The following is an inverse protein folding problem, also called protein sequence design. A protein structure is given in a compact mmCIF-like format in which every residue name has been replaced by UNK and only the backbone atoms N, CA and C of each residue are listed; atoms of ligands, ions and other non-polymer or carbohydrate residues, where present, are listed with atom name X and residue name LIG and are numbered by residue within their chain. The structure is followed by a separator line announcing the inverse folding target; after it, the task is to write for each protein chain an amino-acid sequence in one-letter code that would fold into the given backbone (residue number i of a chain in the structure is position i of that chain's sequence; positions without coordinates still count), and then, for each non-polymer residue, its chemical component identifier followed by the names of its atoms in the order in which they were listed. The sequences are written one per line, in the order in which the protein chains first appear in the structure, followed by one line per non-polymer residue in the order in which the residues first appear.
data_IF_773855772255
#
_entry.id   IF_773855772255
#
_cell.length_a   1.000
_cell.length_b   1.000
_cell.length_c   1.000
_cell.angle_alpha   90.00
_cell.angle_beta   90.00
_cell.angle_gamma   90.00
#
_symmetry.space_group_name_H-M   'P 1'
#
loop_
_entity.id
_entity.type
_entity.pdbx_description
1 polymer ?
#
# COMPACT_ATOMS: atom_id res chain seq x y z
N UNK A 1 43.55 -54.13 20.12
CA UNK A 1 43.57 -53.43 18.86
C UNK A 1 42.21 -52.34 18.10
N UNK A 2 40.96 -52.89 17.68
CA UNK A 2 39.75 -52.39 17.41
C UNK A 2 39.36 -51.41 18.36
N UNK A 3 38.93 -51.30 19.08
CA UNK A 3 38.80 -50.47 19.70
C UNK A 3 39.10 -48.90 19.89
N UNK A 4 40.78 -48.82 19.90
CA UNK A 4 41.21 -47.56 19.74
C UNK A 4 40.59 -46.53 18.61
N UNK A 5 40.37 -47.54 17.70
CA UNK A 5 40.31 -46.91 15.69
C UNK A 5 38.61 -46.36 15.69
N UNK A 6 37.93 -46.53 16.61
CA UNK A 6 36.97 -46.11 16.78
C UNK A 6 36.48 -44.77 17.62
N UNK A 7 37.27 -44.29 18.54
CA UNK A 7 37.32 -43.78 19.68
C UNK A 7 37.57 -42.49 18.76
N UNK A 8 39.01 -42.75 17.72
CA UNK A 8 39.96 -41.24 17.36
C UNK A 8 39.25 -41.18 15.43
N UNK A 9 38.29 -42.31 15.33
CA UNK A 9 37.15 -41.70 14.28
C UNK A 9 36.15 -40.93 14.95
N UNK A 10 35.91 -40.96 16.06
CA UNK A 10 34.07 -40.34 16.31
C UNK A 10 34.74 -38.82 17.26
N UNK A 11 36.02 -38.65 17.86
CA UNK A 11 36.88 -37.63 18.01
C UNK A 11 36.97 -36.59 16.77
N UNK A 12 37.47 -36.94 15.53
CA UNK A 12 38.08 -36.63 14.08
C UNK A 12 36.34 -36.05 13.98
N UNK A 13 34.92 -36.62 13.64
CA UNK A 13 33.85 -36.37 13.31
C UNK A 13 33.42 -34.84 13.86
N UNK A 14 33.52 -35.09 15.44
CA UNK A 14 33.35 -34.14 16.38
C UNK A 14 33.55 -32.89 15.91
N UNK A 15 35.14 -32.90 16.60
CA UNK A 15 36.00 -31.71 15.56
C UNK A 15 35.68 -31.04 14.11
N UNK A 16 35.47 -32.28 13.21
CA UNK A 16 35.01 -31.71 12.06
C UNK A 16 33.62 -31.03 12.00
N UNK A 17 32.61 -31.67 12.81
CA UNK A 17 31.35 -31.00 13.00
C UNK A 17 31.15 -29.58 13.81
N UNK A 18 32.08 -29.33 14.82
CA UNK A 18 32.36 -28.15 15.46
C UNK A 18 33.19 -26.76 14.93
N UNK A 19 33.92 -27.01 13.77
CA UNK A 19 34.43 -26.29 13.44
C UNK A 19 33.44 -25.80 11.93
N UNK A 20 32.35 -26.32 11.70
CA UNK A 20 31.47 -26.15 10.75
C UNK A 20 30.23 -25.14 10.78
N UNK A 21 30.01 -25.32 12.73
CA UNK A 21 29.25 -24.37 13.38
C UNK A 21 29.21 -23.22 13.95
N UNK A 22 30.49 -22.44 13.26
CA UNK A 22 31.41 -20.90 14.28
C UNK A 22 30.93 -21.00 15.89
N UNK A 23 31.63 -22.07 16.37
CA UNK A 23 31.63 -22.20 17.56
C UNK A 23 32.88 -21.55 18.16
N UNK A 24 33.06 -20.47 18.98
CA UNK A 24 33.86 -19.58 19.97
C UNK A 24 34.92 -20.82 20.20
N UNK A 25 36.18 -20.29 19.79
CA UNK A 25 37.75 -20.66 19.88
C UNK A 25 37.10 -21.23 20.95
N UNK A 26 37.36 -20.35 22.58
CA UNK A 26 36.96 -20.86 23.63
C UNK A 26 36.39 -22.24 24.12
N UNK A 27 35.41 -22.10 23.74
CA UNK A 27 34.36 -23.27 23.91
C UNK A 27 35.31 -24.48 23.49
N UNK A 28 35.62 -24.83 22.57
CA UNK A 28 36.69 -25.21 21.84
C UNK A 28 37.68 -26.29 22.31
N UNK A 29 38.55 -25.31 22.88
CA UNK A 29 39.40 -25.45 23.66
C UNK A 29 38.93 -25.94 24.90
N UNK A 30 38.06 -25.92 25.70
CA UNK A 30 37.71 -25.98 26.69
C UNK A 30 37.18 -27.79 26.45
N UNK A 31 36.35 -27.85 25.74
CA UNK A 31 35.84 -29.44 25.40
C UNK A 31 37.15 -30.80 25.17
N UNK A 32 38.06 -30.11 24.39
CA UNK A 32 39.29 -30.38 24.13
C UNK A 32 40.13 -30.74 25.98
N UNK A 33 40.56 -29.65 25.97
CA UNK A 33 40.77 -30.06 27.50
C UNK A 33 40.44 -30.93 28.10
N UNK A 34 38.72 -30.93 28.48
CA UNK A 34 38.03 -32.07 29.36
C UNK A 34 38.24 -33.49 29.00
N UNK A 35 38.43 -33.78 27.23
CA UNK A 35 38.20 -35.16 26.73
C UNK A 35 40.11 -35.84 26.38
N UNK A 36 41.13 -34.91 27.25
CA UNK A 36 42.37 -35.13 27.08
C UNK A 36 43.01 -35.30 28.72
N UNK A 37 41.86 -34.58 29.32
CA UNK A 37 42.24 -35.12 30.90
C UNK A 37 41.58 -36.29 31.27
N UNK A 38 40.64 -36.80 31.03
CA UNK A 38 39.71 -38.03 31.45
C UNK A 38 39.74 -39.27 30.63
N UNK A 39 41.29 -39.49 29.69
CA UNK A 39 41.46 -41.00 29.18
C UNK A 39 40.95 -41.92 30.33
N UNK A 40 40.58 -41.93 31.28
CA UNK A 40 40.36 -42.59 32.42
C UNK A 40 39.16 -43.67 33.09
N UNK A 41 38.34 -42.92 32.71
CA UNK A 41 36.65 -43.81 33.05
C UNK A 41 35.31 -43.11 32.11
N UNK A 42 35.01 -43.52 30.97
CA UNK A 42 33.40 -43.00 30.77
C UNK A 42 32.79 -43.80 30.67
N UNK A 43 32.11 -43.52 31.82
CA UNK A 43 30.35 -44.11 31.90
C UNK A 43 29.51 -42.77 31.65
N UNK A 44 28.74 -42.67 30.77
CA UNK A 44 27.57 -41.59 30.52
C UNK A 44 27.53 -40.54 31.77
N UNK A 45 28.21 -39.50 31.54
CA UNK A 45 27.56 -38.29 31.99
C UNK A 45 28.24 -37.10 30.95
N UNK A 46 26.95 -36.81 30.78
CA UNK A 46 26.98 -35.66 30.20
C UNK A 46 27.62 -34.39 31.58
N UNK A 47 28.67 -33.45 30.66
CA UNK A 47 29.13 -32.23 31.51
C UNK A 47 28.15 -31.38 32.22
N UNK A 48 28.12 -32.09 33.92
CA UNK A 48 27.20 -31.80 34.67
C UNK A 48 27.62 -30.01 35.00
N UNK A 49 26.57 -29.23 34.26
CA UNK A 49 26.79 -27.40 33.78
C UNK A 49 26.68 -26.87 35.62
N UNK A 50 28.10 -26.56 35.83
CA UNK A 50 28.17 -25.85 37.17
C UNK A 50 27.60 -24.82 37.64
N UNK A 51 26.83 -24.31 38.36
CA UNK A 51 25.86 -22.80 39.15
C UNK A 51 26.40 -21.86 38.15
N UNK A 52 28.12 -21.47 38.15
CA UNK A 52 28.59 -20.46 37.78
C UNK A 52 28.43 -20.27 36.03
N UNK A 53 28.27 -21.25 35.49
CA UNK A 53 28.07 -21.98 33.93
C UNK A 53 27.09 -21.36 33.16
N UNK A 54 25.70 -22.17 34.19
CA UNK A 54 25.05 -21.63 33.83
C UNK A 54 24.39 -20.65 34.12
N UNK A 55 24.62 -19.94 35.34
CA UNK A 55 24.21 -18.25 35.06
C UNK A 55 24.65 -17.89 34.11
N UNK A 56 26.22 -17.77 33.88
CA UNK A 56 27.33 -16.84 32.68
C UNK A 56 26.32 -17.18 31.53
N UNK A 57 25.81 -18.48 31.07
CA UNK A 57 24.91 -19.04 29.98
C UNK A 57 23.65 -18.12 30.02
N UNK A 58 23.25 -18.14 30.77
CA UNK A 58 22.01 -17.39 31.21
C UNK A 58 21.93 -15.86 31.15
N UNK A 59 23.40 -15.42 31.38
CA UNK A 59 23.10 -14.00 31.59
C UNK A 59 23.06 -13.92 29.76
N UNK A 60 24.48 -14.55 29.04
CA UNK A 60 24.48 -14.06 27.83
C UNK A 60 23.49 -14.52 26.56
N UNK A 61 22.72 -15.49 27.19
CA UNK A 61 21.43 -15.63 26.22
C UNK A 61 20.88 -14.44 26.23
N UNK A 62 20.37 -13.29 28.18
CA UNK A 62 19.81 -12.70 28.30
C UNK A 62 20.28 -11.03 27.36
N UNK A 63 21.43 -11.08 27.49
CA UNK A 63 22.06 -10.33 26.49
C UNK A 63 22.33 -9.97 25.58
N UNK A 64 22.10 -11.34 24.66
CA UNK A 64 21.54 -11.53 23.25
C UNK A 64 20.28 -11.35 22.86
N UNK A 65 19.61 -12.01 23.59
CA UNK A 65 18.01 -11.25 23.49
C UNK A 65 17.54 -10.10 23.37
N UNK A 66 18.02 -9.26 24.52
CA UNK A 66 18.22 -7.77 24.67
C UNK A 66 18.56 -7.13 23.75
N UNK A 67 19.75 -7.70 23.10
CA UNK A 67 20.43 -7.00 21.72
C UNK A 67 19.44 -6.88 20.45
N UNK A 68 19.02 -8.34 20.16
CA UNK A 68 18.56 -8.66 19.52
C UNK A 68 16.89 -7.71 19.32
N UNK A 69 16.26 -7.20 20.28
CA UNK A 69 15.17 -6.49 20.71
C UNK A 69 15.05 -5.30 19.98
N UNK A 70 16.80 -4.53 20.45
CA UNK A 70 16.73 -3.34 20.59
C UNK A 70 16.75 -3.34 18.80
N UNK A 71 17.78 -4.33 18.26
CA UNK A 71 17.66 -3.81 16.98
C UNK A 71 16.31 -4.31 16.07
N UNK A 72 15.92 -4.96 16.62
CA UNK A 72 14.07 -4.48 15.79
C UNK A 72 13.56 -3.58 15.86
N UNK A 73 13.81 -3.30 17.42
CA UNK A 73 13.18 -1.93 17.04
C UNK A 73 14.08 -0.52 16.16
N UNK A 74 15.41 -0.69 16.15
CA UNK A 74 16.01 0.14 15.38
C UNK A 74 15.96 -0.29 14.05
N UNK A 75 15.70 -1.34 13.48
CA UNK A 75 15.02 -1.95 12.50
C UNK A 75 13.48 -1.07 11.98
N UNK A 76 12.77 -1.22 13.03
CA UNK A 76 11.34 -1.09 12.69
C UNK A 76 11.11 0.65 12.73
N UNK A 77 11.84 1.61 13.34
CA UNK A 77 12.06 2.60 13.43
C UNK A 77 12.83 2.94 12.19
N UNK A 78 13.41 2.73 11.33
CA UNK A 78 13.96 2.31 10.45
C UNK A 78 13.54 2.46 8.64
N UNK A 79 12.28 1.07 8.83
CA UNK A 79 11.35 1.03 8.33
C UNK A 79 10.44 2.19 8.02
N UNK A 80 9.81 2.64 9.10
CA UNK A 80 8.81 4.15 8.95
C UNK A 80 9.79 5.38 8.65
N UNK A 81 10.96 5.47 8.99
CA UNK A 81 11.82 6.68 8.67
C UNK A 81 11.83 6.40 6.91
N UNK A 82 11.96 5.39 6.22
CA UNK A 82 12.03 5.11 4.66
C UNK A 82 10.70 5.59 3.85
N UNK A 83 9.60 5.49 4.39
CA UNK A 83 8.39 5.94 4.04
C UNK A 83 8.26 7.71 4.64
N UNK A 84 9.09 8.10 5.07
CA UNK A 84 9.05 9.21 5.51
C UNK A 84 8.37 9.51 6.78
N UNK A 85 8.29 8.82 7.73
CA UNK A 85 7.39 9.01 9.05
C UNK A 85 8.08 9.11 10.19
N UNK A 86 8.82 10.16 10.21
CA UNK A 86 10.18 10.61 10.94
C UNK A 86 9.62 11.10 12.32
N UNK A 87 8.69 11.72 12.62
CA UNK A 87 7.90 11.76 13.98
C UNK A 87 7.62 10.75 14.82
N UNK A 88 6.95 9.19 13.79
CA UNK A 88 6.29 8.28 14.24
C UNK A 88 7.70 7.00 14.66
N UNK A 89 9.01 7.11 13.65
CA UNK A 89 10.16 6.70 14.11
C UNK A 89 10.92 7.07 15.73
N UNK A 90 10.65 8.17 15.59
CA UNK A 90 11.31 9.38 16.84
C UNK A 90 10.33 8.61 18.06
N UNK A 91 9.12 8.86 17.92
CA UNK A 91 8.28 8.25 18.83
C UNK A 91 8.24 7.10 18.85
N UNK A 92 8.31 5.96 18.36
CA UNK A 92 8.81 4.81 18.48
C UNK A 92 10.12 4.34 19.46
N UNK A 93 10.95 4.60 19.08
CA UNK A 93 12.60 4.85 19.18
C UNK A 93 12.16 5.37 20.78
N UNK A 94 12.22 6.44 21.21
CA UNK A 94 12.08 7.46 22.44
C UNK A 94 10.73 6.29 23.32
N UNK A 95 9.72 5.65 22.97
CA UNK A 95 9.01 4.72 23.97
C UNK A 95 9.52 3.53 24.11
N UNK A 96 10.38 2.36 23.41
CA UNK A 96 11.33 1.48 23.90
C UNK A 96 12.47 1.86 24.86
N UNK A 97 11.82 1.04 25.66
CA UNK A 97 12.33 1.15 27.22
C UNK A 97 13.65 0.74 26.92
N UNK A 98 14.02 -0.31 26.18
CA UNK A 98 15.26 -1.34 25.89
C UNK A 98 16.55 -0.79 25.19
N UNK A 99 15.80 0.40 24.69
CA UNK A 99 16.89 1.57 23.79
C UNK A 99 17.13 2.72 25.18
N UNK A 100 17.19 2.80 26.20
CA UNK A 100 16.99 3.82 26.93
C UNK A 100 18.71 3.79 27.39
N UNK A 101 19.50 4.85 27.18
CA UNK A 101 20.98 5.27 27.48
C UNK A 101 21.42 3.98 26.39
N UNK A 102 21.25 3.64 25.14
CA UNK A 102 21.89 2.98 24.02
C UNK A 102 22.10 4.54 23.19
N UNK A 103 23.70 4.47 22.75
CA UNK A 103 23.72 5.55 21.69
C UNK A 103 23.26 5.54 20.56
N UNK A 104 22.98 4.68 19.97
CA UNK A 104 22.12 4.28 19.20
C UNK A 104 20.84 4.69 19.27
N UNK A 105 20.19 4.91 19.84
CA UNK A 105 18.59 5.98 20.02
C UNK A 105 19.36 7.31 19.77
N UNK A 106 19.89 8.26 20.19
CA UNK A 106 20.21 9.15 20.40
C UNK A 106 20.73 9.46 18.91
N UNK A 107 21.48 8.54 18.30
CA UNK A 107 21.98 8.81 17.19
C UNK A 107 21.09 8.59 15.59
N UNK A 108 20.12 8.27 15.85
CA UNK A 108 19.18 7.57 14.79
C UNK A 108 17.60 8.77 14.99
N UNK A 109 17.49 9.01 16.21
CA UNK A 109 16.86 10.21 16.38
C UNK A 109 17.45 11.77 15.84
N UNK A 110 18.49 12.00 16.21
CA UNK A 110 18.95 12.97 15.27
C UNK A 110 18.81 12.93 13.76
N UNK A 111 19.23 11.58 13.53
CA UNK A 111 19.63 11.48 11.95
C UNK A 111 17.99 11.75 11.25
N UNK A 112 16.99 11.12 12.24
CA UNK A 112 15.18 11.73 11.63
C UNK A 112 14.92 12.79 11.76
N UNK A 113 15.22 13.41 12.91
CA UNK A 113 15.29 14.78 13.07
C UNK A 113 15.36 15.88 12.10
N UNK A 114 16.85 15.93 11.51
CA UNK A 114 18.05 16.06 10.47
C UNK A 114 16.68 16.01 9.28
N UNK A 115 16.85 14.83 8.61
CA UNK A 115 15.82 14.46 7.69
C UNK A 115 14.69 15.27 7.61
N UNK A 116 13.48 15.24 8.86
CA UNK A 116 12.46 15.93 8.78
C UNK A 116 12.68 17.26 8.86
N UNK A 117 13.99 17.96 9.15
CA UNK A 117 13.91 19.54 9.06
C UNK A 117 14.58 19.72 7.45
N UNK A 118 14.43 18.35 6.59
CA UNK A 118 15.20 18.89 4.96
C UNK A 118 14.18 18.94 4.97
N UNK A 119 13.01 18.37 4.76
CA UNK A 119 11.46 18.71 3.60
C UNK A 119 11.33 19.72 3.62
N UNK A 120 10.83 20.74 2.07
CA UNK A 120 10.42 21.41 1.22
C UNK A 120 8.94 21.51 1.04
N UNK A 121 8.21 22.75 1.38
CA UNK A 121 6.93 22.72 0.22
C UNK A 121 6.91 22.75 -0.97
N UNK A 122 6.33 21.84 -1.84
CA UNK A 122 6.70 21.73 -3.32
C UNK A 122 5.48 22.88 -3.90
N UNK A 123 5.81 23.57 -4.75
CA UNK A 123 5.28 24.88 -5.14
C UNK A 123 4.77 24.31 -6.99
N UNK A 124 5.19 23.15 -7.52
CA UNK A 124 4.99 23.30 -8.51
C UNK A 124 3.39 22.27 -8.77
N UNK A 125 3.30 21.90 -10.31
CA UNK A 125 2.05 21.15 -10.19
C UNK A 125 1.89 19.81 -9.64
N UNK A 126 0.94 19.15 -9.52
CA UNK A 126 0.56 17.32 -9.10
C UNK A 126 -0.22 17.35 -9.79
N UNK A 127 0.48 15.67 -10.34
CA UNK A 127 -0.67 15.29 -11.20
C UNK A 127 -1.37 14.31 -10.51
N UNK A 128 -2.34 13.88 -11.16
CA UNK A 128 -3.55 12.78 -10.76
C UNK A 128 -3.83 11.70 -11.56
N UNK A 129 -2.69 10.37 -11.40
CA UNK A 129 -2.90 9.15 -12.39
C UNK A 129 -4.32 8.37 -11.76
N UNK A 130 -5.15 8.45 -12.81
CA UNK A 130 -6.05 7.41 -12.41
C UNK A 130 -6.63 6.18 -13.16
N UNK A 131 -6.74 5.18 -12.94
CA UNK A 131 -6.64 4.08 -13.44
C UNK A 131 -8.00 3.08 -13.16
N UNK A 132 -8.48 2.38 -14.07
CA UNK A 132 -9.43 1.46 -13.56
C UNK A 132 -9.22 0.02 -13.63
N UNK A 133 -9.57 -1.35 -13.12
CA UNK A 133 -9.11 -2.58 -12.71
C UNK A 133 -8.46 -2.78 -14.04
N UNK A 134 -7.67 -3.52 -13.86
CA UNK A 134 -5.94 -3.86 -14.92
C UNK A 134 -6.54 -5.32 -15.28
N UNK A 135 -5.86 -5.70 -17.11
CA UNK A 135 -5.83 -6.93 -17.31
C UNK A 135 -4.59 -7.52 -17.02
N UNK A 136 -5.36 -8.85 -16.27
CA UNK A 136 -4.10 -9.28 -15.31
C UNK A 136 -3.47 -10.35 -16.35
N UNK A 137 -4.40 -10.89 -17.67
CA UNK A 137 -4.74 -11.88 -18.46
C UNK A 137 -4.70 -11.75 -19.92
N UNK A 138 -3.73 -10.98 -20.50
CA UNK A 138 -3.86 -10.13 -22.51
C UNK A 138 -4.50 -11.60 -22.80
N UNK A 139 -4.09 -12.80 -22.69
CA UNK A 139 -4.47 -13.58 -23.95
C UNK A 139 -6.34 -14.26 -23.38
N UNK A 140 -6.32 -14.15 -22.11
CA UNK A 140 -8.33 -14.17 -22.16
C UNK A 140 -8.88 -12.69 -22.57
N UNK A 141 -8.42 -11.94 -21.89
CA UNK A 141 -8.85 -10.83 -21.96
C UNK A 141 -8.90 -9.65 -24.10
N UNK A 142 -8.11 -10.43 -24.92
CA UNK A 142 -7.69 -10.21 -25.80
C UNK A 142 -8.28 -10.73 -26.86
N UNK A 143 -9.25 -12.22 -26.42
CA UNK A 143 -9.32 -13.54 -27.30
C UNK A 143 -10.10 -13.16 -28.54
N UNK A 144 -10.60 -12.12 -28.95
CA UNK A 144 -12.15 -11.17 -29.86
C UNK A 144 -13.05 -12.10 -29.56
N UNK A 145 -13.56 -11.71 -28.42
CA UNK A 145 -15.24 -11.60 -27.58
C UNK A 145 -15.73 -10.31 -28.13
N UNK A 146 -16.56 -10.56 -27.42
CA UNK A 146 -17.30 -9.29 -27.05
C UNK A 146 -16.76 -8.01 -26.05
N UNK A 147 -15.49 -8.67 -25.48
CA UNK A 147 -15.36 -7.68 -23.96
C UNK A 147 -14.34 -6.67 -24.35
N UNK A 148 -13.42 -7.76 -25.36
CA UNK A 148 -11.96 -7.19 -25.94
C UNK A 148 -12.27 -5.89 -26.36
N UNK A 149 -13.05 -5.57 -27.01
CA UNK A 149 -12.83 -4.01 -27.24
C UNK A 149 -13.13 -2.62 -26.18
N UNK A 150 -13.92 -3.36 -25.12
CA UNK A 150 -14.03 -2.40 -23.94
C UNK A 150 -12.92 -2.59 -23.28
N UNK A 151 -11.91 -3.52 -23.34
CA UNK A 151 -10.97 -4.08 -22.46
C UNK A 151 -9.60 -2.92 -23.10
N UNK A 152 -9.23 -2.87 -24.10
CA UNK A 152 -8.27 -2.28 -24.70
C UNK A 152 -8.72 -0.91 -24.96
N UNK A 153 -9.64 -0.44 -24.96
CA UNK A 153 -9.69 0.89 -24.82
C UNK A 153 -9.96 1.83 -23.33
N UNK A 154 -10.52 0.98 -22.15
CA UNK A 154 -10.14 1.18 -21.03
C UNK A 154 -9.77 0.99 -20.14
N UNK A 155 -9.22 -0.31 -20.07
CA UNK A 155 -7.95 -0.78 -19.09
C UNK A 155 -6.12 -0.71 -20.24
N UNK A 156 -5.65 -0.88 -18.79
CA UNK A 156 -4.29 -1.00 -19.16
C UNK A 156 -4.53 -2.29 -18.62
N UNK A 157 -2.98 -3.21 -18.95
CA UNK A 157 -2.42 -4.46 -18.45
C UNK A 157 -1.79 -4.19 -17.22
N UNK A 158 -1.77 -5.73 -16.37
CA UNK A 158 -0.58 -5.35 -14.98
C UNK A 158 0.37 -4.93 -15.71
N UNK A 159 1.35 -5.79 -16.22
CA UNK A 159 2.90 -4.98 -17.02
C UNK A 159 3.00 -3.72 -17.54
N UNK A 160 2.08 -3.19 -17.82
CA UNK A 160 1.91 -1.63 -18.03
C UNK A 160 1.65 -0.62 -16.73
N UNK A 161 0.63 -1.30 -15.58
CA UNK A 161 0.81 -0.59 -14.74
C UNK A 161 2.38 -0.74 -13.60
N UNK A 162 2.82 -1.59 -13.88
CA UNK A 162 4.21 -1.97 -12.86
C UNK A 162 5.17 -1.21 -13.70
N UNK A 163 5.23 -1.20 -15.19
CA UNK A 163 6.02 -0.31 -15.78
C UNK A 163 5.70 1.23 -15.97
N UNK A 164 4.61 1.64 -15.57
CA UNK A 164 4.51 2.70 -15.15
C UNK A 164 4.62 3.22 -13.45
N UNK A 165 4.75 2.21 -12.55
CA UNK A 165 4.88 3.02 -11.32
C UNK A 165 6.79 2.71 -11.23
N UNK A 166 7.36 2.12 -11.80
CA UNK A 166 8.88 1.79 -12.07
C UNK A 166 8.96 3.09 -13.07
N UNK A 167 8.69 3.46 -13.81
CA UNK A 167 9.17 4.45 -14.72
C UNK A 167 8.52 6.12 -13.86
N UNK A 168 7.50 6.27 -12.96
CA UNK A 168 7.29 7.08 -12.00
C UNK A 168 8.34 7.47 -10.90
N UNK A 169 8.86 6.29 -10.43
CA UNK A 169 9.66 6.01 -9.60
C UNK A 169 10.87 6.62 -9.83
N UNK A 170 11.53 6.07 -10.80
CA UNK A 170 13.02 6.62 -11.64
C UNK A 170 12.61 7.70 -11.62
N UNK A 171 11.76 8.62 -12.10
CA UNK A 171 11.67 10.12 -12.49
C UNK A 171 11.33 10.70 -11.04
N UNK A 172 11.74 9.97 -9.82
CA UNK A 172 11.21 10.93 -8.36
C UNK A 172 10.30 11.66 -8.09
N UNK A 173 8.74 10.53 -8.30
CA UNK A 173 7.75 10.60 -8.58
C UNK A 173 7.36 10.34 -7.31
N UNK A 174 6.64 10.32 -5.98
CA UNK A 174 6.40 9.83 -4.89
C UNK A 174 5.00 10.15 -4.79
N UNK A 175 3.75 9.27 -4.04
CA UNK A 175 2.94 9.46 -3.85
C UNK A 175 2.46 10.15 -2.28
N UNK A 176 1.71 11.26 -2.73
CA UNK A 176 0.82 12.06 -1.38
C UNK A 176 -0.74 11.63 -0.84
N UNK A 177 -1.20 12.30 -0.28
CA UNK A 177 -2.45 11.90 0.51
C UNK A 177 -3.09 13.36 -0.17
N UNK A 178 -3.95 13.58 -0.61
CA UNK A 178 -4.88 14.48 -1.87
C UNK A 178 -5.35 15.45 0.10
N UNK A 179 -5.21 15.12 0.63
CA UNK A 179 -5.81 15.92 2.39
C UNK A 179 -4.83 16.68 2.92
N UNK A 180 -3.40 16.62 1.87
CA UNK A 180 -1.94 17.57 2.26
C UNK A 180 -2.21 18.24 1.09
N UNK A 181 -3.40 18.64 0.23
CA UNK A 181 -3.69 19.84 -0.52
C UNK A 181 -4.02 20.98 -0.04
N UNK A 182 -4.66 20.97 0.59
CA UNK A 182 -6.01 22.10 1.67
C UNK A 182 -5.44 21.95 3.62
N UNK A 183 -5.48 22.82 3.94
CA UNK A 183 -6.04 23.07 5.51
C UNK A 183 -7.65 23.17 5.86
N UNK A 184 -8.05 22.48 6.90
CA UNK A 184 -9.60 22.52 6.84
C UNK A 184 -9.29 23.09 8.44
N UNK A 185 -10.30 23.85 8.58
CA UNK A 185 -10.44 24.38 9.86
C UNK A 185 -12.02 24.40 10.12
N UNK A 186 -12.42 23.63 11.30
CA UNK A 186 -13.57 23.49 12.04
C UNK A 186 -13.93 24.79 12.74
N UNK A 187 -15.33 25.28 12.28
CA UNK A 187 -15.85 26.19 12.99
C UNK A 187 -17.20 25.69 12.97
N UNK A 188 -17.59 25.27 14.66
CA UNK A 188 -19.14 24.54 14.63
C UNK A 188 -19.85 23.36 13.75
N UNK A 189 -20.83 23.88 12.72
CA UNK A 189 -20.87 22.77 11.96
C UNK A 189 -20.37 23.51 10.51
N UNK A 190 -19.49 24.57 10.26
CA UNK A 190 -18.73 24.90 8.93
C UNK A 190 -17.22 24.54 8.84
N UNK A 191 -16.56 23.99 7.87
CA UNK A 191 -15.54 23.60 7.32
C UNK A 191 -15.14 24.54 6.22
N UNK A 192 -13.67 25.41 7.29
CA UNK A 192 -13.38 26.41 5.63
C UNK A 192 -11.86 25.57 5.55
N UNK A 193 -11.61 25.93 4.17
CA UNK A 193 -10.59 25.35 4.12
C UNK A 193 -9.75 26.24 2.91
N UNK A 194 -8.67 26.22 2.77
CA UNK A 194 -7.23 26.97 2.31
C UNK A 194 -6.18 25.91 1.62
N UNK A 195 -5.46 26.77 0.78
CA UNK A 195 -4.45 25.89 -0.06
C UNK A 195 -3.17 25.62 1.02
N UNK A 196 -2.65 24.41 0.74
CA UNK A 196 -1.62 23.95 1.68
C UNK A 196 -0.74 23.50 0.38
N UNK A 197 0.63 24.33 0.37
CA UNK A 197 2.01 23.38 -0.66
C UNK A 197 2.39 22.31 0.33
N UNK A 198 1.77 20.86 -0.01
CA UNK A 198 2.23 19.69 0.61
C UNK A 198 3.91 20.23 0.89
N UNK A 199 4.47 19.27 1.70
CA UNK A 199 5.85 18.92 2.05
C UNK A 199 6.77 18.23 2.02
N UNK A 200 7.53 17.96 1.04
CA UNK A 200 7.98 16.64 0.94
C UNK A 200 9.73 16.76 0.62
N UNK A 201 10.67 15.20 0.69
CA UNK A 201 11.79 15.55 0.27
C UNK A 201 12.27 16.65 -0.74
N UNK A 202 13.74 16.86 -0.65
CA UNK A 202 14.38 17.44 -1.92
C UNK A 202 14.23 16.60 -2.98
N UNK A 203 14.50 17.01 -3.95
CA UNK A 203 14.05 16.31 -5.68
C UNK A 203 13.49 15.38 -5.72
N UNK A 204 12.62 15.14 -4.64
CA UNK A 204 11.00 14.34 -5.32
C UNK A 204 9.67 15.60 -5.94
N UNK A 205 8.97 14.69 -6.39
CA UNK A 205 7.74 14.77 -7.22
C UNK A 205 6.52 14.69 -6.51
N UNK A 206 5.84 15.53 -5.75
CA UNK A 206 4.61 14.56 -5.17
C UNK A 206 3.77 14.39 -6.36
N UNK A 207 2.87 12.92 -6.38
CA UNK A 207 1.60 13.13 -7.25
C UNK A 207 0.55 12.05 -6.41
N UNK A 208 -0.80 12.32 -7.02
CA UNK A 208 -1.65 11.55 -6.25
C UNK A 208 -2.18 10.08 -6.95
N UNK A 209 -2.87 9.55 -6.94
CA UNK A 209 -3.13 7.99 -7.55
C UNK A 209 -4.31 7.78 -7.16
N UNK A 210 -5.56 7.75 -8.37
CA UNK A 210 -6.62 7.11 -7.67
C UNK A 210 -7.31 5.67 -8.86
N UNK A 211 -8.43 4.94 -8.68
CA UNK A 211 -8.57 4.11 -8.88
C UNK A 211 -10.37 4.30 -8.93
N UNK A 212 -10.51 4.09 -10.67
CA UNK A 212 -12.46 4.68 -10.83
C UNK A 212 -13.17 3.32 -10.19
N UNK A 213 -13.67 3.44 -9.93
CA UNK A 213 -15.08 2.75 -9.80
C UNK A 213 -15.11 1.21 -9.73
N UNK A 214 -14.31 0.92 -8.46
CA UNK A 214 -14.03 -0.98 -8.16
C UNK A 214 -15.76 -1.32 -7.47
N UNK A 215 -16.35 -1.29 -8.70
CA UNK A 215 -17.41 -2.28 -8.23
C UNK A 215 -17.44 -3.82 -9.05
N UNK A 216 -16.22 -3.87 -10.41
CA UNK A 216 -16.21 -5.46 -10.55
C UNK A 216 -17.50 -5.76 -11.80
N UNK A 217 -17.65 -6.88 -11.91
CA UNK A 217 -18.41 -7.57 -12.26
C UNK A 217 -18.00 -9.08 -12.13
N UNK A 218 -18.76 -9.68 -11.86
CA UNK A 218 -19.47 -11.22 -12.23
C UNK A 218 -18.94 -11.91 -13.82
N UNK A 219 -19.63 -11.14 -14.56
CA UNK A 219 -19.93 -11.46 -15.88
C UNK A 219 -18.57 -11.63 -16.21
N UNK A 220 -17.23 -10.97 -15.94
CA UNK A 220 -15.69 -10.67 -16.42
C UNK A 220 -15.11 -12.35 -15.96
N UNK A 221 -15.82 -12.85 -15.09
CA UNK A 221 -14.95 -14.23 -14.59
C UNK A 221 -14.89 -15.00 -15.47
N UNK A 222 -13.15 -15.35 -16.28
CA UNK A 222 -12.38 -15.85 -16.44
C UNK A 222 -11.70 -15.00 -17.32
N UNK A 223 -12.17 -13.95 -17.96
CA UNK A 223 -11.75 -12.90 -19.23
C UNK A 223 -10.62 -12.04 -18.72
N UNK A 224 -9.67 -12.47 -17.94
CA UNK A 224 -8.39 -12.38 -17.22
C UNK A 224 -8.07 -11.24 -16.91
N UNK A 225 -9.21 -10.42 -15.86
CA UNK A 225 -9.71 -9.62 -14.77
C UNK A 225 -9.95 -9.97 -13.55
N UNK A 226 -9.52 -9.15 -12.45
CA UNK A 226 -10.24 -9.55 -11.31
C UNK A 226 -11.62 -9.08 -11.21
N UNK A 227 -12.70 -9.94 -9.97
CA UNK A 227 -13.47 -10.16 -10.16
C UNK A 227 -14.05 -9.36 -8.41
N UNK A 228 -13.71 -9.37 -7.68
CA UNK A 228 -13.71 -8.76 -6.83
C UNK A 228 -12.29 -8.46 -5.72
N UNK A 229 -12.33 -7.76 -4.42
CA UNK A 229 -11.49 -7.61 -3.72
C UNK A 229 -11.90 -8.27 -2.12
N UNK A 230 -11.12 -8.97 -1.76
CA UNK A 230 -11.22 -10.21 -0.27
C UNK A 230 -9.98 -9.32 0.59
N UNK A 231 -9.86 -9.87 1.66
CA UNK A 231 -8.56 -9.58 2.74
C UNK A 231 -8.03 -10.99 3.02
N UNK A 232 -6.90 -10.65 2.65
CA UNK A 232 -5.90 -12.39 2.87
C UNK A 232 -5.73 -12.26 4.58
N UNK A 233 -5.04 -13.50 5.00
CA UNK A 233 -4.86 -14.02 6.08
C UNK A 233 -3.58 -13.04 6.80
N UNK A 234 -3.12 -12.61 6.05
CA UNK A 234 -2.00 -11.27 6.63
C UNK A 234 -2.96 -9.86 6.92
N UNK A 235 -3.75 -9.66 6.91
CA UNK A 235 -4.76 -8.63 6.85
C UNK A 235 -4.69 -7.77 5.96
N UNK A 236 -4.10 -7.65 4.69
CA UNK A 236 -4.23 -7.09 3.32
C UNK A 236 -5.17 -6.89 2.23
N UNK A 237 -5.11 -6.31 1.77
CA UNK A 237 -6.54 -6.41 0.85
C UNK A 237 -5.66 -7.05 -0.62
N UNK A 238 -6.32 -8.37 -0.78
CA UNK A 238 -6.15 -8.90 -2.08
C UNK A 238 -7.18 -9.03 -3.25
N UNK A 239 -6.57 -8.90 -4.87
CA UNK A 239 -8.07 -9.13 -5.44
C UNK A 239 -8.26 -10.61 -5.73
N UNK A 240 -9.23 -11.21 -6.28
CA UNK A 240 -9.80 -12.49 -6.65
C UNK A 240 -10.04 -12.65 -8.63
N UNK A 241 -8.91 -13.58 -8.86
CA UNK A 241 -8.71 -13.60 -10.57
C UNK A 241 -9.51 -15.07 -10.99
N UNK A 242 -9.98 -15.60 -11.76
CA UNK A 242 -10.34 -16.63 -12.07
C UNK A 242 -9.65 -16.78 -12.98
N UNK A 243 -8.76 -17.70 -13.16
CA UNK A 243 -7.29 -18.04 -14.15
C UNK A 243 -8.11 -19.08 -15.63
N UNK A 244 -7.07 -19.55 -16.32
CA UNK A 244 -7.67 -19.86 -17.58
C UNK A 244 -8.17 -21.57 -17.31
N UNK A 245 -7.84 -22.14 -15.98
CA UNK A 245 -8.55 -23.62 -15.89
C UNK A 245 -10.13 -23.40 -14.81
N UNK A 246 -10.33 -22.04 -14.70
CA UNK A 246 -11.27 -21.68 -14.21
C UNK A 246 -11.31 -21.50 -12.64
N UNK A 247 -10.23 -21.43 -12.02
CA UNK A 247 -9.55 -21.68 -10.47
C UNK A 247 -9.91 -20.06 -9.92
N UNK A 248 -10.26 -20.22 -8.98
CA UNK A 248 -10.16 -18.75 -8.41
C UNK A 248 -8.57 -18.67 -7.38
N UNK A 249 -8.17 -17.68 -8.26
CA UNK A 249 -6.54 -17.11 -7.45
C UNK A 249 -6.76 -16.14 -6.61
N UNK A 250 -5.76 -15.72 -5.07
CA UNK A 250 -6.25 -14.40 -4.60
C UNK A 250 -4.96 -14.02 -4.44
N UNK A 251 -4.62 -12.65 -4.66
CA UNK A 251 -3.38 -12.29 -4.41
C UNK A 251 -3.06 -11.10 -5.30
N UNK A 252 -2.27 -10.52 -5.86
CA UNK A 252 -1.63 -9.38 -6.51
C UNK A 252 -2.13 -9.40 -8.03
N UNK A 253 -3.47 -8.96 -8.18
CA UNK A 253 -4.72 -9.03 -9.35
C UNK A 253 -4.93 -8.22 -9.82
N UNK A 254 -4.29 -6.81 -9.17
CA UNK A 254 -5.57 -5.96 -9.52
C UNK A 254 -4.70 -4.58 -8.95
N UNK A 255 -4.82 -3.01 -9.24
CA UNK A 255 -4.15 -1.83 -8.85
C UNK A 255 -3.74 -1.93 -7.55
N UNK A 256 -4.89 -2.62 -6.70
CA UNK A 256 -4.20 -1.89 -5.21
C UNK A 256 -3.39 -3.32 -4.60
N UNK A 257 -3.45 -4.30 -4.36
CA UNK A 257 -2.44 -5.46 -4.28
C UNK A 257 -1.00 -5.37 -5.03
N UNK A 258 -1.25 -4.72 -6.72
CA UNK A 258 0.11 -4.45 -7.19
C UNK A 258 0.78 -3.20 -6.74
N UNK A 259 0.01 -2.34 -6.42
CA UNK A 259 0.69 -0.88 -5.69
C UNK A 259 0.81 -1.48 -4.40
N UNK A 260 0.76 -1.67 -3.54
CA UNK A 260 1.01 -2.59 -2.12
C UNK A 260 2.53 -3.77 -2.19
N UNK A 261 2.82 -4.05 -3.47
CA UNK A 261 3.38 -4.87 -3.31
C UNK A 261 5.01 -4.43 -3.82
N UNK A 262 4.90 -3.32 -4.71
CA UNK A 262 5.35 -1.94 -5.28
C UNK A 262 6.35 -1.29 -4.07
N UNK A 263 4.84 -0.37 -3.39
CA UNK A 263 5.17 0.31 -2.06
C UNK A 263 6.22 -0.56 -1.20
N UNK A 264 5.72 -1.93 -0.72
CA UNK A 264 6.49 -2.93 0.02
C UNK A 264 8.15 -3.23 -0.52
N UNK A 265 8.45 -2.92 -1.76
CA UNK A 265 9.91 -2.92 -2.28
C UNK A 265 10.13 -1.44 -2.20
N UNK A 266 9.52 -0.53 -2.24
CA UNK A 266 10.29 0.79 -2.38
C UNK A 266 9.40 2.12 -1.58
N UNK A 267 9.60 1.64 -0.45
CA UNK A 267 9.13 2.05 0.92
C UNK A 267 8.99 3.69 0.47
N UNK A 268 10.02 4.12 -0.02
CA UNK A 268 9.98 5.85 -0.32
C UNK A 268 9.18 6.64 -1.51
N UNK A 269 8.45 5.12 -2.43
CA UNK A 269 7.53 5.86 -3.28
C UNK A 269 6.47 6.56 -2.51
N UNK A 270 6.27 6.29 -1.34
CA UNK A 270 4.96 6.24 -0.60
C UNK A 270 5.33 7.32 0.53
N UNK A 271 4.89 8.77 0.56
CA UNK A 271 5.48 9.91 1.45
C UNK A 271 4.25 9.68 2.57
N UNK A 272 5.14 9.56 3.81
CA UNK A 272 4.07 9.21 5.49
C UNK A 272 3.26 8.29 5.55
N UNK A 273 3.25 7.18 4.46
CA UNK A 273 2.57 5.78 4.19
C UNK A 273 1.02 5.75 3.20
N UNK A 274 1.37 7.42 2.18
CA UNK A 274 0.15 7.94 1.52
C UNK A 274 -0.53 6.91 0.63
N UNK A 275 -1.23 6.61 0.46
CA UNK A 275 -1.96 5.38 -0.73
C UNK A 275 -2.43 6.45 -1.92
N UNK A 276 -3.59 5.84 -2.89
CA UNK A 276 -4.47 6.20 -3.25
C UNK A 276 -5.68 6.22 -2.97
N UNK A 277 -6.50 6.96 -4.16
CA UNK A 277 -7.81 7.02 -3.69
C UNK A 277 -8.78 5.70 -4.39
N UNK A 278 -9.54 5.41 -3.86
CA UNK A 278 -10.50 4.20 -4.44
C UNK A 278 -12.04 4.50 -4.67
N UNK A 279 -12.80 4.67 -5.98
CA UNK A 279 -13.94 5.35 -6.05
C UNK A 279 -14.74 4.20 -5.93
N UNK A 280 -16.15 4.08 -5.56
CA UNK A 280 -17.29 3.28 -5.43
C UNK A 280 -18.48 3.95 -5.53
N UNK A 281 -19.08 2.88 -6.38
CA UNK A 281 -20.43 3.30 -6.82
C UNK A 281 -21.21 1.97 -6.08
N UNK A 282 -22.67 2.08 -5.93
CA UNK A 282 -23.66 1.00 -5.30
C UNK A 282 -24.48 0.58 -6.53
N UNK A 283 -24.79 0.89 -7.24
CA UNK A 283 -26.02 0.38 -8.29
C UNK A 283 -25.53 -1.21 -9.24
N UNK A 284 -23.87 -1.03 -9.57
CA UNK A 284 -23.50 -2.14 -9.60
C UNK A 284 -22.61 -3.52 -8.97
N UNK A 285 -22.79 -3.32 -7.37
CA UNK A 285 -22.20 -3.27 -6.32
C UNK A 285 -20.98 -2.72 -5.69
N UNK A 286 -20.18 -3.25 -4.70
CA UNK A 286 -19.02 -2.53 -4.12
C UNK A 286 -17.68 -3.62 -3.68
N UNK A 287 -16.85 -3.20 -4.59
CA UNK A 287 -15.44 -4.21 -4.32
C UNK A 287 -15.77 -5.63 -5.13
N UNK A 288 -16.98 -6.39 -5.88
CA UNK A 288 -17.33 -7.24 -6.44
C UNK A 288 -18.43 -7.67 -5.89
N UNK A 289 -19.24 -6.94 -5.14
CA UNK A 289 -20.29 -7.61 -3.99
C UNK A 289 -21.35 -6.48 -4.27
N UNK A 290 -22.60 -7.43 -4.60
CA UNK A 290 -23.47 -6.57 -4.57
C UNK A 290 -24.59 -6.71 -3.21
N UNK A 291 -24.65 -5.36 -2.77
CA UNK A 291 -25.27 -4.45 -1.41
C UNK A 291 -26.74 -4.45 -1.45
N UNK A 292 -27.36 -5.23 -2.61
CA UNK A 292 -29.15 -4.50 -2.72
C UNK A 292 -29.26 -6.21 -1.81
N UNK A 293 -30.54 -6.00 -1.22
CA UNK A 293 -31.11 -6.77 -0.31
C UNK A 293 -30.74 -7.27 0.86
N UNK A 294 -31.00 -8.57 1.63
CA UNK A 294 -30.38 -8.55 3.17
C UNK A 294 -29.57 -9.46 2.76
N UNK A 295 -28.42 -9.51 1.84
CA UNK A 295 -27.39 -10.14 1.94
C UNK A 295 -26.25 -9.68 2.65
N UNK A 296 -26.21 -10.44 3.81
CA UNK A 296 -25.58 -9.72 5.51
C UNK A 296 -23.83 -10.46 4.80
N UNK A 297 -24.11 -11.67 4.03
CA UNK A 297 -22.34 -11.82 4.21
C UNK A 297 -21.62 -10.60 2.94
N UNK A 298 -22.41 -10.70 1.91
CA UNK A 298 -21.43 -9.61 1.19
C UNK A 298 -21.28 -8.05 1.94
N UNK A 299 -22.42 -7.55 2.73
CA UNK A 299 -22.12 -6.65 3.47
C UNK A 299 -21.15 -6.67 4.43
N UNK A 300 -21.20 -7.85 4.90
CA UNK A 300 -19.87 -7.87 5.85
C UNK A 300 -18.28 -7.94 5.20
N UNK A 301 -18.20 -8.49 3.83
CA UNK A 301 -16.88 -8.51 2.72
C UNK A 301 -16.60 -7.55 2.38
N UNK A 302 -17.65 -6.35 1.65
CA UNK A 302 -17.33 -4.70 2.01
C UNK A 302 -17.24 -3.99 2.78
N UNK A 303 -17.25 -4.38 4.07
CA UNK A 303 -16.80 -3.57 5.41
C UNK A 303 -15.65 -4.16 5.62
N UNK A 304 -15.00 -5.70 5.60
CA UNK A 304 -13.95 -6.04 5.87
C UNK A 304 -12.89 -5.31 5.00
N UNK A 305 -13.02 -5.66 3.49
CA UNK A 305 -12.44 -4.55 2.49
C UNK A 305 -12.02 -3.08 2.73
N UNK A 306 -13.27 -2.32 3.26
CA UNK A 306 -12.95 -1.35 3.13
C UNK A 306 -12.36 -1.00 4.55
N UNK A 307 -12.54 -1.89 5.67
CA UNK A 307 -11.62 -1.61 6.34
C UNK A 307 -10.08 -1.94 6.59
N UNK A 308 -10.11 -2.63 5.79
CA UNK A 308 -8.51 -3.17 5.29
C UNK A 308 -7.66 -1.91 4.32
N UNK A 309 -8.84 -1.80 4.04
CA UNK A 309 -7.97 -0.16 2.97
C UNK A 309 -7.47 0.63 3.42
N UNK A 310 -8.56 1.20 4.30
CA UNK A 310 -8.33 2.24 5.17
C UNK A 310 -7.54 2.50 6.39
N UNK A 311 -6.99 0.93 7.06
CA UNK A 311 -5.86 0.50 7.90
C UNK A 311 -4.45 0.94 6.79
N UNK A 312 -4.45 0.31 5.69
CA UNK A 312 -3.58 0.56 4.52
C UNK A 312 -3.54 2.24 4.18
N UNK A 313 -4.00 3.15 4.82
CA UNK A 313 -4.08 4.45 3.92
C UNK A 313 -4.65 4.67 2.52
N UNK A 314 -5.64 3.83 2.36
CA UNK A 314 -6.35 4.06 1.20
C UNK A 314 -7.93 5.31 1.07
N UNK A 315 -8.15 6.26 0.75
CA UNK A 315 -9.14 7.21 0.86
C UNK A 315 -10.07 6.61 -0.07
N UNK A 316 -11.77 6.29 0.69
CA UNK A 316 -12.64 5.74 -0.45
C UNK A 316 -13.52 6.53 -0.88
N UNK A 317 -13.82 7.12 -2.14
CA UNK A 317 -14.33 7.97 -2.05
C UNK A 317 -15.92 7.69 -2.93
N UNK A 318 -16.84 8.32 -2.71
CA UNK A 318 -18.14 8.56 -4.20
C UNK A 318 -17.72 8.41 -5.28
N UNK A 319 -18.53 7.95 -6.15
CA UNK A 319 -18.38 7.71 -7.38
C UNK A 319 -19.80 8.51 -8.06
N UNK A 320 -21.10 8.72 -6.89
CA UNK A 320 -22.78 8.26 -6.86
C UNK A 320 -23.20 6.84 -6.69
N UNK A 321 -24.10 6.62 -6.45
CA UNK A 321 -24.78 5.46 -6.19
C UNK A 321 -24.61 4.56 -7.65
N UNK A 322 -25.14 5.25 -8.60
CA UNK A 322 -25.65 4.80 -9.69
C UNK A 322 -24.26 5.10 -10.81
N UNK A 323 -23.06 5.71 -10.39
CA UNK A 323 -21.72 6.07 -11.75
C UNK A 323 -22.61 6.89 -12.75
N UNK A 324 -23.35 7.65 -13.58
CA UNK A 324 -23.91 8.20 -14.35
C UNK A 324 -23.23 9.86 -14.32
N UNK A 325 -23.87 10.30 -15.56
CA UNK A 325 -23.09 11.35 -15.99
C UNK A 325 -23.80 12.68 -14.63
N UNK A 326 -22.79 12.77 -13.69
CA UNK A 326 -23.61 14.23 -12.99
C UNK A 326 -23.92 15.16 -13.23
N UNK A 327 -23.20 15.86 -14.16
CA UNK A 327 -23.54 17.22 -15.12
C UNK A 327 -25.13 17.07 -15.50
N UNK A 328 -25.44 16.19 -16.07
CA UNK A 328 -26.88 16.11 -16.75
C UNK A 328 -28.11 15.40 -15.94
N UNK A 329 -27.52 14.90 -15.02
CA UNK A 329 -28.42 14.91 -13.98
C UNK A 329 -29.42 16.41 -13.46
N UNK A 330 -31.21 16.03 -13.41
CA UNK A 330 -31.42 17.49 -12.42
C UNK A 330 -31.46 17.17 -11.14
N UNK A 331 -31.60 18.07 -10.36
CA UNK A 331 -31.17 18.50 -8.44
C UNK A 331 -31.60 17.68 -8.00
N UNK A 332 -32.91 17.14 -8.33
CA UNK A 332 -33.50 15.90 -7.81
C UNK A 332 -32.91 14.73 -8.35
N UNK A 333 -32.60 14.38 -9.52
CA UNK A 333 -32.04 12.87 -9.38
C UNK A 333 -30.72 13.13 -8.85
N UNK A 334 -29.65 13.94 -8.86
CA UNK A 334 -28.40 14.19 -8.08
C UNK A 334 -28.76 13.75 -6.76
N UNK A 335 -29.65 14.63 -6.14
CA UNK A 335 -29.72 14.59 -4.64
C UNK A 335 -30.27 13.39 -3.77
N UNK A 336 -30.92 12.08 -5.31
CA UNK A 336 -31.31 11.32 -4.23
C UNK A 336 -30.38 10.38 -5.27
N UNK A 337 -29.55 10.14 -5.94
CA UNK A 337 -28.22 9.27 -6.29
C UNK A 337 -27.29 9.56 -4.94
N UNK A 338 -26.88 10.81 -4.40
CA UNK A 338 -26.11 10.91 -3.43
C UNK A 338 -26.85 10.49 -1.96
N UNK A 339 -27.82 10.74 -1.92
CA UNK A 339 -28.19 10.08 -0.56
C UNK A 339 -28.32 8.52 -0.83
N UNK A 340 -28.75 7.72 -2.42
CA UNK A 340 -29.26 6.33 -2.14
C UNK A 340 -26.99 5.77 -1.62
N UNK A 341 -26.49 7.07 -2.48
CA UNK A 341 -24.79 6.24 -1.67
C UNK A 341 -24.58 6.68 -0.32
N UNK A 342 -24.97 7.55 0.06
CA UNK A 342 -24.52 7.91 1.67
C UNK A 342 -25.42 6.50 2.46
N UNK A 343 -26.08 6.17 2.04
CA UNK A 343 -27.18 5.52 2.94
C UNK A 343 -27.10 3.77 2.88
N UNK A 344 -26.42 3.49 1.07
CA UNK A 344 -26.06 2.00 1.33
C UNK A 344 -25.00 1.98 1.16
N UNK A 345 -23.89 2.74 0.43
CA UNK A 345 -22.15 2.46 0.28
C UNK A 345 -21.88 3.20 1.54
N UNK A 346 -22.16 4.08 2.10
CA UNK A 346 -21.51 5.22 2.99
C UNK A 346 -21.76 4.22 4.27
N UNK A 347 -23.00 3.86 4.48
CA UNK A 347 -23.31 2.90 5.46
C UNK A 347 -22.24 1.61 5.79
N UNK A 348 -21.82 1.13 4.65
CA UNK A 348 -20.81 -0.13 4.48
C UNK A 348 -18.76 0.15 4.85
N UNK A 349 -18.90 1.23 3.63
CA UNK A 349 -17.45 1.75 3.62
C UNK A 349 -17.14 2.95 4.35
N UNK A 350 -18.31 3.27 5.53
CA UNK A 350 -18.02 4.86 6.46
C UNK A 350 -17.86 5.84 5.38
N UNK A 351 -18.07 6.92 6.40
CA UNK A 351 -18.05 8.34 5.71
C UNK A 351 -16.82 8.66 5.14
N UNK A 352 -16.91 9.40 3.63
CA UNK A 352 -16.22 9.92 2.62
C UNK A 352 -16.63 11.65 2.82
N UNK A 353 -15.41 12.31 2.42
CA UNK A 353 -15.45 13.65 2.08
C UNK A 353 -14.72 14.03 0.44
N UNK A 354 -14.71 12.70 -0.23
CA UNK A 354 -13.62 13.02 -1.86
C UNK A 354 -15.07 12.05 -2.39
N UNK A 355 -14.85 12.97 -3.30
CA UNK A 355 -15.79 12.37 -4.76
C UNK A 355 -15.73 12.54 -5.91
N UNK A 356 -15.44 11.25 -6.64
CA UNK A 356 -14.59 11.38 -8.05
C UNK A 356 -15.87 11.08 -9.03
N UNK A 357 -15.89 12.36 -9.66
CA UNK A 357 -16.65 12.46 -11.09
C UNK A 357 -17.16 11.57 -11.68
N UNK A 358 -17.67 10.97 -11.83
CA UNK A 358 -17.90 9.17 -13.21
C UNK A 358 -17.77 10.23 -14.41
N UNK A 359 -16.76 9.97 -15.14
CA UNK A 359 -16.59 10.11 -16.35
C UNK A 359 -16.52 11.79 -16.66
N UNK A 360 -15.15 12.01 -15.45
CA UNK A 360 -15.08 13.52 -15.34
C UNK A 360 -16.38 14.67 -15.37
N UNK A 361 -17.88 13.84 -15.16
CA UNK A 361 -18.80 15.10 -15.77
C UNK A 361 -19.55 15.80 -14.38
N UNK A 362 -18.56 16.28 -14.12
CA UNK A 362 -18.51 18.02 -12.90
C UNK A 362 -19.42 18.47 -13.28
N UNK A 363 -20.26 19.00 -12.02
CA UNK A 363 -21.38 19.58 -11.81
C UNK A 363 -20.52 21.51 -11.75
N UNK A 364 -21.83 22.42 -11.71
CA UNK A 364 -21.45 23.74 -11.88
C UNK A 364 -21.47 24.19 -10.43
N UNK A 365 -20.20 24.48 -9.68
CA UNK A 365 -20.02 24.43 -8.46
C UNK A 365 -20.82 25.12 -7.52
N UNK A 366 -21.27 27.00 -8.55
CA UNK A 366 -22.36 27.55 -7.72
C UNK A 366 -23.42 27.60 -7.93
N UNK A 367 -23.95 26.29 -8.30
CA UNK A 367 -25.46 25.94 -8.40
C UNK A 367 -25.61 25.16 -7.41
N UNK A 368 -27.14 24.79 -7.44
CA UNK A 368 -28.07 24.38 -6.43
C UNK A 368 -27.49 22.59 -6.07
N UNK A 369 -26.80 22.32 -7.28
CA UNK A 369 -25.69 20.31 -7.42
C UNK A 369 -24.46 20.76 -6.77
N UNK A 370 -23.83 21.82 -6.90
CA UNK A 370 -22.91 21.96 -6.21
C UNK A 370 -22.36 22.34 -4.63
N UNK A 371 -23.66 23.14 -4.45
CA UNK A 371 -24.11 23.39 -3.05
C UNK A 371 -24.17 22.28 -2.44
N UNK A 372 -25.10 21.38 -2.93
CA UNK A 372 -25.68 20.83 -2.27
C UNK A 372 -24.60 18.96 -1.71
N UNK A 373 -24.02 18.95 -2.85
CA UNK A 373 -23.10 18.36 -2.12
C UNK A 373 -21.99 18.35 -1.48
N UNK A 374 -21.40 19.80 -1.48
CA UNK A 374 -20.58 20.25 -0.17
C UNK A 374 -21.33 20.22 0.74
N UNK A 375 -22.54 21.01 0.88
CA UNK A 375 -23.60 20.60 2.39
C UNK A 375 -23.41 19.03 2.37
N UNK A 376 -23.58 18.00 1.88
CA UNK A 376 -23.30 17.37 2.20
C UNK A 376 -21.94 16.27 2.77
N UNK A 377 -20.72 16.88 3.12
CA UNK A 377 -19.86 16.99 3.57
C UNK A 377 -18.80 16.35 2.55
N UNK A 378 -19.08 16.36 0.69
CA UNK A 378 -17.83 15.92 -0.22
C UNK A 378 -16.98 17.37 -0.33
N UNK A 379 -15.85 17.55 0.38
CA UNK A 379 -14.93 18.74 -0.25
C UNK A 379 -13.50 18.77 -1.35
N UNK A 380 -13.43 17.24 -1.23
CA UNK A 380 -12.12 16.75 -2.40
C UNK A 380 -12.74 16.18 -3.67
N UNK A 381 -12.88 17.21 -4.96
CA UNK A 381 -14.00 16.67 -6.09
C UNK A 381 -13.02 16.79 -7.08
N UNK A 382 -13.47 15.56 -7.59
CA UNK A 382 -11.95 15.15 -8.83
C UNK A 382 -12.83 14.91 -9.69
N UNK A 383 -12.64 15.77 -11.24
CA UNK A 383 -12.99 16.25 -12.13
C UNK A 383 -11.97 15.10 -13.40
N UNK A 384 -12.54 15.33 -13.97
CA UNK A 384 -11.15 15.06 -15.60
C UNK A 384 -10.90 16.13 -16.34
N UNK A 385 -9.98 16.82 -16.80
CA UNK A 385 -9.31 17.38 -17.92
C UNK A 385 -8.85 17.31 -18.83
N UNK A 386 -8.69 18.23 -20.30
CA UNK A 386 -8.17 17.66 -21.03
C UNK A 386 -6.51 18.29 -21.07
N UNK A 387 -6.60 19.61 -20.48
CA UNK A 387 -5.86 20.07 -20.66
C UNK A 387 -4.46 20.56 -19.87
N UNK A 388 -4.09 19.83 -18.86
CA UNK A 388 -3.72 19.59 -17.74
C UNK A 388 -3.90 19.42 -16.17
N UNK A 389 -2.66 19.43 -15.41
CA UNK A 389 -3.10 19.47 -13.91
C UNK A 389 -3.51 20.41 -13.46
N UNK A 390 -4.61 20.09 -12.96
CA UNK A 390 -4.78 21.54 -12.35
C UNK A 390 -5.21 20.75 -10.63
N UNK A 391 -5.04 21.86 -9.67
CA UNK A 391 -5.68 21.87 -8.42
C UNK A 391 -6.14 23.47 -7.69
N UNK A 392 -7.68 23.66 -7.53
CA UNK A 392 -7.62 24.77 -7.06
C UNK A 392 -8.20 24.46 -5.63
N UNK A 393 -7.94 25.17 -4.98
CA UNK A 393 -8.70 25.20 -3.53
C UNK A 393 -9.64 26.37 -3.04
N UNK A 394 -10.71 26.18 -2.69
CA UNK A 394 -11.91 27.29 -2.39
C UNK A 394 -12.07 27.40 -1.00
N UNK A 395 -13.15 27.88 -0.61
CA UNK A 395 -13.56 28.44 1.09
C UNK A 395 -14.18 26.77 1.37
N UNK A 396 -14.39 25.98 0.52
CA UNK A 396 -15.56 25.15 1.10
C UNK A 396 -15.08 23.37 0.10
N UNK A 397 -14.26 23.61 -0.92
CA UNK A 397 -13.66 22.84 -1.20
C UNK A 397 -12.33 22.85 -1.92
N UNK A 398 -12.00 21.75 -2.67
CA UNK A 398 -10.46 21.38 -3.30
C UNK A 398 -11.06 20.73 -4.30
N UNK A 399 -10.95 21.47 -5.57
CA UNK A 399 -10.97 20.53 -6.90
C UNK A 399 -9.94 20.26 -7.25
N UNK A 400 -9.95 19.09 -8.02
CA UNK A 400 -8.30 18.63 -8.79
C UNK A 400 -9.23 17.74 -10.24
N UNK A 401 -8.24 18.00 -11.24
CA UNK A 401 -7.98 17.19 -11.91
C UNK A 401 -7.01 15.82 -12.11
N UNK A 402 -7.81 14.64 -12.76
CA UNK A 402 -7.19 13.77 -12.84
C UNK A 402 -6.73 12.95 -14.67
N UNK A 403 -5.70 12.35 -14.79
CA UNK A 403 -5.76 11.86 -16.18
C UNK A 403 -6.13 10.28 -16.16
N UNK A 404 -6.76 9.97 -16.98
CA UNK A 404 -7.34 9.01 -17.19
C UNK A 404 -6.11 8.01 -17.91
N UNK A 405 -5.25 6.77 -17.28
CA UNK A 405 -4.51 6.08 -17.96
C UNK A 405 -5.27 4.53 -18.75
N UNK A 406 -5.49 5.01 -19.92
CA UNK A 406 -6.11 3.56 -20.65
C UNK A 406 -5.57 3.62 -22.04
N UNK A 407 -5.95 2.16 -22.11
CA UNK A 407 -5.13 1.89 -23.42
C UNK A 407 -5.91 3.16 -24.87
N UNK A 408 -7.19 3.27 -24.80
CA UNK A 408 -7.66 5.00 -25.30
C UNK A 408 -6.38 5.80 -25.87
N UNK A 409 -6.22 6.51 -24.60
CA UNK A 409 -5.28 7.29 -24.14
C UNK A 409 -3.93 7.15 -24.86
N UNK A 410 -3.56 6.17 -24.46
CA UNK A 410 -2.15 5.29 -25.20
C UNK A 410 -1.67 5.34 -26.53
N UNK A 411 -3.37 4.73 -27.55
CA UNK A 411 -3.28 5.20 -28.75
C UNK A 411 -3.67 6.39 -29.55
N UNK A 412 -4.34 7.23 -28.88
CA UNK A 412 -4.93 8.48 -29.31
C UNK A 412 -3.87 9.90 -28.50
N UNK A 413 -3.40 9.43 -27.78
CA UNK A 413 -2.90 10.99 -27.39
C UNK A 413 -1.49 10.45 -26.31
N UNK A 414 -0.87 9.39 -26.80
CA UNK A 414 0.34 9.08 -25.98
C UNK A 414 1.34 10.77 -25.21
N UNK A 415 0.99 11.33 -26.20
CA UNK A 415 2.15 12.71 -25.58
C UNK A 415 1.10 13.41 -24.81
N UNK A 416 0.33 13.09 -24.69
CA UNK A 416 -0.51 13.57 -22.49
C UNK A 416 0.17 13.33 -21.55
N UNK A 417 1.19 12.18 -21.53
CA UNK A 417 2.04 11.85 -20.66
C UNK A 417 3.96 11.58 -20.60
N UNK A 418 3.72 12.36 -22.00
CA UNK A 418 5.04 12.50 -22.66
C UNK A 418 6.19 13.72 -21.30
N UNK A 419 5.98 14.36 -20.14
CA UNK A 419 6.18 14.68 -19.15
C UNK A 419 6.48 13.90 -18.10
N UNK A 420 5.86 12.65 -17.61
CA UNK A 420 5.85 11.69 -17.14
C UNK A 420 6.96 10.27 -16.86
N UNK A 421 6.22 9.88 -17.91
CA UNK A 421 6.64 8.21 -18.62
C UNK A 421 6.74 8.68 -20.40
N UNK A 422 7.55 7.84 -20.98
CA UNK A 422 6.84 7.53 -22.04
C UNK A 422 6.24 5.96 -22.67
N UNK A 423 4.93 6.57 -23.44
CA UNK A 423 4.21 5.39 -23.49
C UNK A 423 5.00 4.53 -24.62
N UNK A 424 5.93 4.21 -25.01
CA UNK A 424 5.98 3.33 -26.37
C UNK A 424 7.18 2.26 -25.52
N UNK A 425 7.29 2.82 -24.05
CA UNK A 425 8.96 2.30 -23.50
C UNK A 425 7.71 1.31 -21.89
N UNK A 426 6.84 1.59 -22.11
CA UNK A 426 5.67 1.13 -20.94
C UNK A 426 4.53 -0.24 -21.53
N UNK A 427 4.09 -0.20 -22.88
CA UNK A 427 3.27 -0.91 -23.40
C UNK A 427 3.90 -2.66 -23.14
N UNK A 428 2.95 -2.80 -23.03
CA UNK A 428 2.81 -4.47 -22.76
C UNK A 428 2.69 -5.40 -24.28
N UNK A 429 3.90 -6.14 -24.47
CA UNK A 429 4.10 -6.79 -25.85
C UNK A 429 2.96 -7.62 -26.59
N UNK A 430 1.96 -7.91 -25.30
CA UNK A 430 0.83 -8.66 -25.71
C UNK A 430 -0.09 -8.22 -25.46
N UNK A 431 -0.51 -6.97 -25.28
CA UNK A 431 -1.81 -6.05 -25.65
C UNK A 431 -2.21 -6.16 -26.93
#
# INVERSE_FOLDING_TARGET
MRKKRKTGLVLLAVIAMLAGSGCSRSVLNYQIAECIGTLGEYENNEPVETPKMKAAREQKESESELENVKQEALDAAAKLAKSYRYEEAIAYLQNTEELQGDARLDEAIAEYEKKEGSLYQYTGDIPHFSFTNLVMDPTLAFDGDEYESVYRQNMITATEFENILQALYDSNYILIDIHSLANETASGSSVTMSAQAPTVPEGKKPMILSVDNLSYSSMRNGDGVATSLTVGTDGKVDAVYTDADGHDQKGDYDVIPLLEAFIEAHPDFSFQGARGIVSVAGARGVFGYTIDGDNADNQKAVKEVAAALKDQGWTIASSGYSYEYMYDMSYETLSQDITNWLDQVGSLVGDSDTLLYPYGSEVDYGSEKGSYLINRGFRYLIGMWADGDHTEVNETYLRQTRRMVTGYVFENSPSSFSAYFDVSAILDPER
#
